data_IF_134928839746
#
_entry.id   IF_134928839746
#
_cell.length_a   1.000
_cell.length_b   1.000
_cell.length_c   1.000
_cell.angle_alpha   90.00
_cell.angle_beta   90.00
_cell.angle_gamma   90.00
#
_symmetry.space_group_name_H-M   'P 1'
#
loop_
_entity.id
_entity.type
_entity.pdbx_description
1 polymer ?
#
# COMPACT_ATOMS: atom_id res chain seq x y z
N UNK A 1 -6.14 3.36 9.33
CA UNK A 1 -5.54 1.74 9.30
C UNK A 1 -5.76 1.42 8.18
N UNK A 2 -6.87 0.83 8.19
CA UNK A 2 -7.12 -0.41 6.66
C UNK A 2 -6.84 0.34 5.37
N UNK A 3 -6.36 0.65 5.19
CA UNK A 3 -5.33 1.45 4.14
C UNK A 3 -4.58 1.12 4.05
N UNK A 4 -3.57 1.83 5.31
CA UNK A 4 -2.46 1.28 5.68
C UNK A 4 -1.80 -0.15 4.83
N UNK A 5 -2.36 -0.75 5.68
CA UNK A 5 -2.74 -2.71 5.67
C UNK A 5 -2.56 -2.64 3.97
N UNK A 6 -4.09 -2.20 3.45
CA UNK A 6 -4.05 -2.45 1.84
C UNK A 6 -3.08 -2.13 1.15
N UNK A 7 -2.71 -1.09 1.39
CA UNK A 7 -1.44 -0.40 0.40
C UNK A 7 -0.35 -1.33 0.79
N UNK A 8 -0.02 -1.77 1.56
CA UNK A 8 1.22 -2.59 2.24
C UNK A 8 1.00 -4.22 1.48
N UNK A 9 -0.09 -4.59 1.25
CA UNK A 9 -0.50 -6.13 0.58
C UNK A 9 -0.50 -5.57 -1.17
N UNK A 10 -0.76 -4.42 -1.22
CA UNK A 10 -0.99 -4.17 -2.62
C UNK A 10 -0.09 -3.84 -2.96
N UNK A 11 1.30 -2.98 -3.06
CA UNK A 11 2.58 -2.33 -3.52
C UNK A 11 3.75 -2.09 -2.18
N UNK A 12 2.68 -1.57 -1.55
CA UNK A 12 3.80 -0.71 -0.55
C UNK A 12 4.74 -1.56 1.03
N UNK A 13 4.60 -2.62 0.85
CA UNK A 13 5.49 -3.79 1.47
C UNK A 13 6.19 -4.52 0.51
N UNK A 14 6.99 -5.05 1.62
CA UNK A 14 8.13 -5.74 0.81
C UNK A 14 7.71 -6.94 -0.41
N UNK A 15 6.71 -8.05 0.41
CA UNK A 15 6.25 -9.03 -0.26
C UNK A 15 4.62 -8.69 -0.45
N UNK A 16 4.60 -7.49 -1.50
CA UNK A 16 3.52 -7.15 -2.10
C UNK A 16 2.74 -7.98 -3.38
N UNK A 17 1.67 -7.52 -3.65
CA UNK A 17 0.69 -8.36 -5.28
C UNK A 17 1.66 -7.85 -6.05
N UNK A 18 1.98 -6.84 -6.39
CA UNK A 18 2.55 -6.08 -7.35
C UNK A 18 3.55 -6.52 -7.99
N UNK A 19 4.76 -6.43 -7.09
CA UNK A 19 6.01 -6.69 -7.11
C UNK A 19 5.78 -8.42 -7.26
N UNK A 20 5.06 -9.02 -6.64
CA UNK A 20 5.06 -10.66 -6.81
C UNK A 20 4.57 -11.49 -8.14
N UNK A 21 3.19 -10.50 -8.83
CA UNK A 21 2.62 -11.05 -9.44
C UNK A 21 3.16 -10.21 -10.90
N UNK A 22 2.69 -9.26 -11.27
CA UNK A 22 3.11 -7.74 -12.03
C UNK A 22 4.28 -8.11 -12.20
N UNK A 23 5.44 -7.96 -11.70
CA UNK A 23 6.61 -8.24 -11.82
C UNK A 23 6.81 -9.76 -11.97
N UNK A 24 6.38 -10.24 -10.79
CA UNK A 24 7.39 -11.38 -10.60
C UNK A 24 7.09 -12.67 -11.64
N UNK A 25 5.64 -13.00 -11.39
CA UNK A 25 4.78 -13.82 -11.87
C UNK A 25 4.79 -13.53 -13.16
N UNK A 26 4.25 -12.27 -14.01
CA UNK A 26 3.87 -12.09 -15.75
C UNK A 26 4.75 -11.10 -15.85
N UNK A 27 5.82 -10.80 -15.54
CA UNK A 27 7.09 -10.27 -15.96
C UNK A 27 6.75 -9.04 -17.12
N UNK A 28 5.54 -8.11 -16.33
CA UNK A 28 4.92 -7.04 -17.61
C UNK A 28 5.94 -6.05 -16.89
N UNK A 29 6.89 -6.06 -16.06
CA UNK A 29 7.18 -4.61 -15.92
C UNK A 29 8.65 -4.91 -14.87
N UNK A 30 9.35 -3.63 -15.18
CA UNK A 30 10.82 -3.66 -14.13
C UNK A 30 10.62 -3.10 -12.84
N UNK A 31 9.59 -2.64 -11.95
CA UNK A 31 9.19 -2.33 -11.50
C UNK A 31 8.12 -1.95 -10.92
N UNK A 32 7.14 -2.46 -9.66
CA UNK A 32 6.02 -2.14 -9.40
C UNK A 32 5.78 -2.02 -8.14
N UNK A 33 4.88 -0.66 -7.45
CA UNK A 33 4.86 -0.54 -6.21
C UNK A 33 3.32 0.53 -6.02
N UNK A 34 3.18 0.74 -4.75
CA UNK A 34 1.66 1.82 -4.74
C UNK A 34 2.36 2.58 -3.07
N UNK A 35 1.53 3.90 -2.98
CA UNK A 35 1.81 4.37 -1.80
C UNK A 35 0.52 4.89 -1.12
N UNK A 36 -0.10 5.27 -0.20
CA UNK A 36 -1.54 5.99 0.39
C UNK A 36 -0.70 7.00 0.97
N UNK A 37 -1.69 8.22 0.47
CA UNK A 37 -1.38 9.49 1.06
C UNK A 37 -2.51 9.57 2.09
N UNK A 38 -2.44 9.27 3.00
CA UNK A 38 -4.20 9.51 4.30
C UNK A 38 -4.47 10.83 4.29
N UNK A 39 -3.46 12.23 3.78
CA UNK A 39 -4.11 13.53 4.03
C UNK A 39 -5.15 13.71 3.21
N UNK A 40 -4.79 13.11 1.92
CA UNK A 40 -5.53 13.38 0.44
C UNK A 40 -6.54 12.46 0.20
N UNK A 41 -6.18 11.12 0.97
CA UNK A 41 -7.61 9.92 0.60
C UNK A 41 -6.68 8.99 -0.42
N UNK A 42 -5.56 9.53 -1.23
CA UNK A 42 -5.08 9.07 -2.46
C UNK A 42 -4.40 7.92 -2.22
N UNK A 43 -4.88 6.93 -3.34
CA UNK A 43 -3.97 5.37 -2.76
C UNK A 43 -3.57 5.71 -4.58
N UNK A 44 -2.34 5.34 -4.87
CA UNK A 44 -1.36 5.76 -6.00
C UNK A 44 -0.41 4.31 -6.24
N UNK A 45 -0.73 4.05 -7.37
CA UNK A 45 -0.19 2.76 -7.65
C UNK A 45 1.08 3.42 -8.54
N UNK A 46 2.36 2.53 -9.31
CA UNK A 46 2.72 3.31 -9.97
C UNK A 46 3.75 1.69 -10.89
N UNK A 47 4.20 1.62 -11.96
CA UNK A 47 5.01 0.73 -12.68
C UNK A 47 6.15 1.30 -13.99
N UNK A 48 7.03 1.05 -13.64
CA UNK A 48 7.97 1.17 -15.12
C UNK A 48 7.76 -0.48 -16.14
N UNK A 49 7.28 0.13 -17.57
CA UNK A 49 6.99 -1.36 -18.25
C UNK A 49 7.63 -0.61 -19.93
N UNK A 50 7.75 -2.02 -20.67
CA UNK A 50 7.35 -1.13 -22.38
C UNK A 50 6.47 -0.83 -23.00
N UNK A 51 6.13 0.31 -23.32
CA UNK A 51 4.85 0.58 -24.18
C UNK A 51 3.86 -0.63 -24.32
N UNK A 52 4.56 -1.61 -24.93
CA UNK A 52 3.31 -2.38 -25.45
C UNK A 52 2.73 -3.27 -24.39
N UNK A 53 3.31 -3.10 -23.14
CA UNK A 53 3.00 -3.52 -22.02
C UNK A 53 2.26 -2.87 -20.96
N UNK A 54 1.97 -1.56 -21.25
CA UNK A 54 1.25 -0.75 -20.77
C UNK A 54 -0.49 -1.04 -20.04
N UNK A 55 -1.41 -1.70 -21.48
CA UNK A 55 -2.55 -1.92 -21.02
C UNK A 55 -2.70 -3.28 -20.26
N UNK A 56 -1.58 -4.08 -19.98
CA UNK A 56 -1.76 -5.29 -19.52
C UNK A 56 -1.43 -5.05 -17.72
N UNK A 57 0.12 -4.09 -17.70
CA UNK A 57 0.46 -3.85 -16.89
C UNK A 57 -0.78 -3.29 -15.53
N UNK A 58 -1.85 -1.88 -16.38
CA UNK A 58 -2.81 -1.26 -15.95
C UNK A 58 -4.10 -2.13 -15.26
N UNK A 59 -4.63 -3.55 -16.46
CA UNK A 59 -5.37 -4.06 -16.05
C UNK A 59 -5.07 -5.07 -14.82
N UNK A 60 -4.10 -5.66 -14.76
CA UNK A 60 -3.22 -6.16 -13.62
C UNK A 60 -3.55 -5.60 -12.54
N UNK A 61 -3.00 -4.51 -12.42
CA UNK A 61 -3.39 -3.27 -11.16
C UNK A 61 -4.61 -3.12 -10.65
N UNK A 62 -5.41 -2.75 -11.37
CA UNK A 62 -7.25 -3.26 -10.83
C UNK A 62 -7.14 -4.71 -10.32
N UNK A 63 -7.26 -5.32 -11.50
CA UNK A 63 -7.47 -7.15 -11.32
C UNK A 63 -6.74 -7.22 -9.47
N UNK A 64 -5.42 -6.77 -9.15
CA UNK A 64 -5.28 -7.56 -7.71
C UNK A 64 -5.74 -6.39 -6.68
N UNK A 65 -5.74 -5.36 -6.87
CA UNK A 65 -7.08 -4.43 -5.98
C UNK A 65 -8.52 -4.90 -6.02
N UNK A 66 -9.15 -5.37 -7.24
CA UNK A 66 -9.93 -5.78 -6.91
C UNK A 66 -10.33 -7.60 -6.77
N UNK A 67 -9.07 -8.57 -6.20
CA UNK A 67 -8.87 -9.53 -5.73
C UNK A 67 -9.06 -9.33 -4.27
N UNK A 68 -8.04 -8.37 -3.83
CA UNK A 68 -8.08 -7.83 -2.09
C UNK A 68 -9.52 -7.29 -1.81
N UNK A 69 -10.47 -6.58 -2.66
CA UNK A 69 -11.81 -6.32 -2.37
C UNK A 69 -13.06 -6.98 -2.20
N UNK A 70 -12.94 -8.57 -3.05
CA UNK A 70 -13.38 -9.50 -3.09
C UNK A 70 -12.91 -10.49 -1.48
N UNK A 71 -12.16 -10.14 -1.01
CA UNK A 71 -11.61 -10.70 0.12
C UNK A 71 -10.40 -12.15 -0.62
N UNK A 72 -9.87 -12.35 -1.74
CA UNK A 72 -9.17 -13.24 -2.32
C UNK A 72 -7.66 -13.14 -1.83
N UNK A 73 -7.13 -13.16 -0.88
CA UNK A 73 -6.08 -13.27 -0.25
C UNK A 73 -6.01 -14.32 1.17
N UNK A 74 -4.95 -14.45 1.52
CA UNK A 74 -4.09 -15.60 2.63
C UNK A 74 -4.63 -14.83 4.13
N UNK A 75 -4.96 -15.12 5.25
CA UNK A 75 -4.18 -14.69 6.29
C UNK A 75 -2.92 -14.17 6.58
N UNK A 76 -2.38 -15.40 5.91
CA UNK A 76 -0.62 -14.93 6.24
C UNK A 76 0.05 -14.36 5.34
N UNK A 77 -0.88 -13.23 4.44
CA UNK A 77 -0.22 -12.09 3.40
C UNK A 77 -1.06 -11.19 4.37
N UNK A 78 -1.94 -11.17 5.02
CA UNK A 78 -2.39 -9.90 5.90
C UNK A 78 -1.41 -9.98 7.25
N UNK A 79 -1.00 -11.18 7.61
CA UNK A 79 -0.28 -10.59 8.68
C UNK A 79 1.61 -10.31 8.42
N UNK A 80 1.52 -11.05 7.30
CA UNK A 80 3.30 -10.39 6.75
C UNK A 80 3.06 -9.03 6.27
N UNK A 81 2.29 -8.49 5.89
CA UNK A 81 1.96 -6.48 5.35
C UNK A 81 1.74 -6.33 6.94
N UNK A 82 1.20 -6.73 8.01
CA UNK A 82 1.00 -6.68 9.13
C UNK A 82 2.52 -6.21 10.11
N UNK A 83 2.96 -7.31 9.62
CA UNK A 83 4.16 -6.85 10.50
C UNK A 83 5.08 -6.63 9.86
N UNK A 84 5.61 -5.88 8.87
CA UNK A 84 6.05 -5.16 7.59
C UNK A 84 5.62 -3.80 8.59
N UNK A 85 4.60 -3.42 8.73
CA UNK A 85 4.02 -2.22 9.05
C UNK A 85 4.48 -1.72 10.49
N UNK A 86 4.27 -3.09 11.66
CA UNK A 86 5.20 -2.82 13.07
C UNK A 86 6.25 -2.84 12.64
N UNK A 87 7.30 -3.49 12.02
CA UNK A 87 8.40 -2.94 11.61
C UNK A 87 8.91 -2.17 11.67
N UNK A 88 8.58 -1.37 10.34
CA UNK A 88 8.57 -0.11 10.23
C UNK A 88 8.42 1.09 11.25
N UNK A 89 7.09 0.93 12.00
CA UNK A 89 7.11 1.57 13.32
C UNK A 89 8.44 1.60 14.17
N UNK A 90 8.88 0.05 14.43
CA UNK A 90 9.83 0.23 15.35
C UNK A 90 11.00 0.57 15.13
N UNK A 91 11.63 0.89 13.54
CA UNK A 91 12.38 0.84 12.87
C UNK A 91 12.58 2.89 13.11
N UNK A 92 11.28 3.34 13.17
CA UNK A 92 10.89 5.20 13.08
C UNK A 92 11.80 5.03 14.67
N UNK A 93 10.89 4.24 15.23
CA UNK A 93 11.22 4.98 16.86
C UNK A 93 12.94 5.04 17.05
N UNK A 94 13.39 3.98 16.59
CA UNK A 94 15.14 3.98 16.94
C UNK A 94 15.57 5.12 16.29
N UNK A 95 15.30 6.14 15.51
CA UNK A 95 15.24 7.38 14.60
C UNK A 95 15.31 8.50 15.14
N UNK A 96 15.83 9.46 15.96
CA UNK A 96 15.34 10.76 16.26
C UNK A 96 14.63 11.35 15.23
N UNK A 97 15.32 11.78 13.96
CA UNK A 97 14.69 12.38 12.99
C UNK A 97 13.67 11.91 12.47
N UNK A 98 13.50 10.42 12.43
CA UNK A 98 12.20 9.82 11.83
C UNK A 98 10.83 9.88 12.28
N UNK A 99 11.39 9.86 13.68
CA UNK A 99 10.77 10.18 14.63
C UNK A 99 9.94 12.07 14.80
N UNK A 100 10.85 12.69 14.69
CA UNK A 100 10.73 14.18 14.70
C UNK A 100 9.51 14.46 13.46
N UNK A 101 9.73 14.24 11.99
CA UNK A 101 8.93 13.87 10.72
C UNK A 101 7.50 13.13 11.29
N UNK A 102 7.43 12.39 12.14
CA UNK A 102 6.17 11.18 12.30
C UNK A 102 5.19 12.12 13.45
N UNK A 103 6.21 12.93 14.30
CA UNK A 103 4.88 14.10 15.26
C UNK A 103 4.89 15.18 14.27
N UNK A 104 5.75 15.91 13.86
CA UNK A 104 5.42 17.03 12.81
C UNK A 104 4.36 16.74 12.02
N UNK A 105 4.41 15.85 11.26
CA UNK A 105 3.17 15.79 10.40
C UNK A 105 2.31 15.21 11.09
N UNK A 106 1.79 14.51 11.92
CA UNK A 106 0.20 14.66 12.50
C UNK A 106 0.27 15.90 12.86
N UNK A 107 0.83 16.79 14.03
CA UNK A 107 0.75 17.32 14.59
C UNK A 107 0.02 18.87 13.49
N UNK A 108 0.61 18.69 12.26
CA UNK A 108 0.16 19.33 11.24
C UNK A 108 -1.77 19.03 10.68
N UNK A 109 -1.41 17.47 11.17
CA UNK A 109 -3.27 17.35 10.59
C UNK A 109 -3.99 17.33 11.74
N UNK A 110 -3.59 18.19 13.06
CA UNK A 110 -4.18 17.66 14.27
C UNK A 110 -4.44 16.47 15.00
N UNK A 111 -3.50 15.75 14.24
CA UNK A 111 -3.44 14.20 15.05
C UNK A 111 -2.36 13.95 16.25
N UNK A 112 -2.60 13.60 17.39
CA UNK A 112 -1.65 12.97 18.78
C UNK A 112 -1.52 11.79 18.76
N UNK A 113 -1.55 11.22 17.99
CA UNK A 113 -1.51 9.65 17.82
C UNK A 113 -0.03 8.92 17.98
N UNK A 114 0.81 8.08 18.90
CA UNK A 114 1.67 8.12 19.34
C UNK A 114 2.03 6.92 17.99
N UNK A 115 3.41 6.44 17.94
CA UNK A 115 3.87 5.32 17.04
C UNK A 115 2.89 4.02 18.19
N UNK A 116 3.36 3.53 19.05
CA UNK A 116 2.63 2.68 19.86
C UNK A 116 1.21 2.44 19.70
N UNK A 117 0.35 3.95 20.01
CA UNK A 117 -1.50 3.54 19.87
C UNK A 117 -1.44 3.10 17.96
N UNK A 118 -0.69 3.63 16.95
CA UNK A 118 -1.04 3.15 15.67
C UNK A 118 -0.50 2.38 15.56
N UNK A 119 0.07 1.08 16.13
CA UNK A 119 1.02 0.04 16.26
C UNK A 119 -0.23 -1.01 16.30
N UNK A 120 -1.10 -0.86 18.15
CA UNK A 120 -2.32 -0.92 18.22
C UNK A 120 -3.34 -0.99 17.60
N UNK A 121 -3.19 0.16 16.44
CA UNK A 121 -5.01 0.17 16.21
C UNK A 121 -5.01 -0.55 14.51
N UNK A 122 -3.15 -0.67 14.40
CA UNK A 122 -2.92 -1.97 13.13
C UNK A 122 -3.04 -3.50 13.26
N UNK A 123 -2.83 -3.58 14.15
CA UNK A 123 -3.18 -5.02 14.96
C UNK A 123 -4.88 -5.18 15.29
N UNK A 124 -5.33 -4.73 15.34
CA UNK A 124 -7.05 -4.35 15.74
C UNK A 124 -7.85 -4.52 14.20
N UNK A 125 -6.78 -4.16 13.02
CA UNK A 125 -7.41 -4.48 11.83
C UNK A 125 -7.57 -5.99 11.25
N UNK A 126 -8.83 -6.11 10.95
CA UNK A 126 -9.43 -7.09 10.54
C UNK A 126 -9.29 -7.55 9.17
N UNK A 127 -9.22 -8.75 8.35
CA UNK A 127 -9.42 -9.11 6.80
C UNK A 127 -10.54 -8.03 6.54
N UNK A 128 -12.34 -8.24 7.11
CA UNK A 128 -13.25 -7.40 6.46
C UNK A 128 -12.68 -6.04 6.26
N UNK A 129 -12.07 -5.09 7.48
CA UNK A 129 -12.33 -4.14 6.67
C UNK A 129 -10.80 -3.90 5.64
N UNK A 130 -10.04 -4.20 5.85
CA UNK A 130 -9.38 -3.99 4.62
C UNK A 130 -10.07 -4.17 2.88
N UNK A 131 -10.65 -5.26 3.16
CA UNK A 131 -11.65 -5.37 2.13
C UNK A 131 -12.40 -4.34 1.88
N UNK A 132 -13.50 -3.90 2.94
CA UNK A 132 -14.27 -2.65 3.20
C UNK A 132 -13.06 -1.23 2.40
N UNK A 133 -12.51 -1.08 2.95
CA UNK A 133 -11.39 -0.22 2.54
C UNK A 133 -11.26 -0.59 1.14
N UNK A 134 -10.58 -1.52 0.33
CA UNK A 134 -10.83 -1.59 -0.60
C UNK A 134 -12.01 -1.31 -1.85
N UNK A 135 -12.89 -2.06 -1.50
CA UNK A 135 -14.12 -1.64 -1.79
C UNK A 135 -14.78 0.07 -2.00
N UNK A 136 -13.84 0.97 -1.10
CA UNK A 136 -14.13 1.97 -1.46
C UNK A 136 -13.09 2.67 -2.39
N UNK A 137 -11.75 1.94 -2.58
CA UNK A 137 -11.10 2.65 -3.54
C UNK A 137 -11.56 2.82 -5.04
N UNK A 138 -11.40 3.80 -5.56
CA UNK A 138 -12.13 4.49 -6.83
C UNK A 138 -11.30 4.52 -8.03
N UNK A 139 -10.77 3.84 -9.55
CA UNK A 139 -9.97 4.76 -10.07
C UNK A 139 -10.39 5.92 -10.44
N UNK A 140 -9.51 7.19 -10.19
CA UNK A 140 -9.87 8.85 -10.22
C UNK A 140 -8.75 9.12 -12.18
N UNK A 141 -7.66 8.86 -12.08
CA UNK A 141 -6.82 9.30 -12.60
C UNK A 141 -5.94 8.01 -13.16
N UNK A 142 -5.36 7.92 -15.01
CA UNK A 142 -4.08 7.22 -14.92
C UNK A 142 -3.42 7.73 -15.85
N UNK A 143 -1.80 8.18 -15.49
CA UNK A 143 -1.04 9.07 -16.24
C UNK A 143 -0.10 7.76 -16.68
N UNK A 144 0.41 8.25 -18.41
CA UNK A 144 1.49 7.54 -18.78
C UNK A 144 2.69 8.14 -19.40
N UNK A 145 3.78 8.26 -18.67
CA UNK A 145 4.98 9.16 -19.22
C UNK A 145 5.70 8.23 -20.65
N UNK A 146 5.62 8.50 -21.78
CA UNK A 146 6.08 7.76 -22.46
C UNK A 146 7.17 8.20 -22.98
N UNK A 147 8.90 7.75 -24.03
CA UNK A 147 9.56 8.27 -24.42
C UNK A 147 9.03 8.48 -25.83
N UNK A 148 9.40 10.10 -26.39
CA UNK A 148 9.35 10.17 -27.61
C UNK A 148 10.49 9.96 -28.68
#
# INVERSE_FOLDING_TARGET
MAMLLLNAMLGGGEQNRLYTVVRGRMALCYEAGSWYDGHKGILAASAGCGSADLPAVEQEILHQLAELAAGRFSQSELETARTGLLSDLRLLCDSPGRLDEFYTGRAAEGISQSPAELAAALCAVTAEDVCAAARRVRPDAVYTLEEV
#
